data_IF_899220445691
#
_entry.id   IF_899220445691
#
_cell.length_a   1.000
_cell.length_b   1.000
_cell.length_c   1.000
_cell.angle_alpha   90.00
_cell.angle_beta   90.00
_cell.angle_gamma   90.00
#
_symmetry.space_group_name_H-M   'P 1'
#
loop_
_entity.id
_entity.type
_entity.pdbx_description
1 polymer ?
#
# COMPACT_ATOMS: atom_id res chain seq x y z
N UNK A 1 48.51 10.41 7.72
CA UNK A 1 47.45 9.14 6.81
C UNK A 1 47.01 8.78 8.07
N UNK A 2 45.36 8.81 7.75
CA UNK A 2 44.79 7.79 8.83
C UNK A 2 44.41 6.51 8.81
N UNK A 3 45.04 5.94 9.66
CA UNK A 3 44.88 4.63 9.34
C UNK A 3 43.75 3.58 10.58
N UNK A 4 42.92 2.80 10.38
CA UNK A 4 41.94 2.39 10.43
C UNK A 4 42.10 1.12 10.66
N UNK A 5 42.30 0.65 12.66
CA UNK A 5 42.35 -0.79 12.84
C UNK A 5 40.88 -1.60 12.78
N UNK A 6 40.66 -2.95 12.90
CA UNK A 6 39.89 -3.86 12.34
C UNK A 6 38.27 -3.49 12.89
N UNK A 7 38.51 -2.54 14.66
CA UNK A 7 37.42 -2.37 14.74
C UNK A 7 36.50 -0.98 14.58
N UNK A 8 37.59 -0.08 13.99
CA UNK A 8 37.07 1.02 13.51
C UNK A 8 36.77 1.03 12.01
N UNK A 9 37.35 0.34 11.52
CA UNK A 9 37.06 -0.23 9.62
C UNK A 9 35.76 -0.80 9.94
N UNK A 10 35.06 -1.24 11.27
CA UNK A 10 34.17 -2.57 10.97
C UNK A 10 33.07 -1.16 11.55
N UNK A 11 33.44 -0.47 12.44
CA UNK A 11 32.65 0.61 13.16
C UNK A 11 32.03 1.74 11.71
N UNK A 12 32.75 2.21 10.52
CA UNK A 12 32.54 2.68 9.85
C UNK A 12 31.57 2.03 8.46
N UNK A 13 32.26 0.82 8.36
CA UNK A 13 31.64 -0.04 7.50
C UNK A 13 29.95 -0.89 7.95
N UNK A 14 29.76 -0.77 9.02
CA UNK A 14 28.43 -0.32 9.77
C UNK A 14 27.25 0.59 9.76
N UNK A 15 28.02 1.13 9.91
CA UNK A 15 27.53 3.14 9.68
C UNK A 15 27.06 2.99 8.04
N UNK A 16 27.63 2.68 7.08
CA UNK A 16 27.53 2.78 5.93
C UNK A 16 26.44 1.52 5.23
N UNK A 17 26.41 0.79 6.15
CA UNK A 17 24.83 -0.39 5.82
C UNK A 17 25.72 -1.37 5.47
N UNK A 18 26.84 -1.59 5.26
CA UNK A 18 27.75 -2.76 3.70
C UNK A 18 27.81 -3.93 4.84
N UNK A 19 28.01 -4.27 6.29
CA UNK A 19 28.18 -5.63 6.59
C UNK A 19 27.57 -4.98 8.26
N UNK A 20 26.61 -5.76 9.02
CA UNK A 20 26.69 -6.00 10.26
C UNK A 20 27.80 -6.79 11.24
N UNK A 21 28.44 -7.62 10.03
CA UNK A 21 29.50 -8.87 10.63
C UNK A 21 31.02 -8.60 11.04
N UNK A 22 31.62 -8.55 11.65
CA UNK A 22 33.09 -8.62 11.71
C UNK A 22 33.57 -9.06 11.39
N UNK A 23 33.30 -10.54 11.41
CA UNK A 23 33.72 -11.49 10.54
C UNK A 23 33.99 -11.29 8.89
N UNK A 24 32.80 -11.16 8.30
CA UNK A 24 33.01 -10.62 7.06
C UNK A 24 34.01 -9.58 6.75
N UNK A 25 34.15 -8.59 7.42
CA UNK A 25 35.29 -7.80 7.20
C UNK A 25 36.99 -8.35 7.33
N UNK A 26 36.98 -9.28 8.45
CA UNK A 26 38.66 -10.27 8.19
C UNK A 26 38.40 -11.17 7.14
N UNK A 27 37.27 -11.59 6.56
CA UNK A 27 37.27 -12.20 5.55
C UNK A 27 37.73 -11.51 4.34
N UNK A 28 37.13 -9.97 3.97
CA UNK A 28 37.53 -9.43 3.07
C UNK A 28 38.98 -9.18 3.46
N UNK A 29 39.70 -8.69 4.19
CA UNK A 29 40.90 -8.34 4.09
C UNK A 29 41.92 -9.59 3.97
N UNK A 30 41.18 -10.67 4.44
CA UNK A 30 42.07 -12.20 4.25
C UNK A 30 42.24 -12.32 2.48
N UNK A 31 40.73 -12.14 2.01
CA UNK A 31 40.48 -12.31 0.21
C UNK A 31 41.34 -10.83 -0.44
N UNK A 32 42.00 -9.84 0.16
CA UNK A 32 42.44 -9.05 -0.50
C UNK A 32 41.25 -8.07 -1.18
N UNK A 33 40.16 -8.21 -0.86
CA UNK A 33 39.19 -7.02 -1.14
C UNK A 33 39.36 -5.65 -0.72
N UNK A 34 39.67 -5.79 0.45
CA UNK A 34 40.05 -4.74 1.46
C UNK A 34 41.61 -4.53 1.72
N UNK A 35 42.12 -3.65 1.02
CA UNK A 35 43.83 -3.64 0.63
C UNK A 35 44.19 -3.27 1.68
N UNK A 36 44.21 -4.27 2.90
CA UNK A 36 44.76 -4.25 4.28
C UNK A 36 46.13 -4.26 4.71
N UNK A 37 46.81 -4.02 5.53
CA UNK A 37 48.61 -4.15 5.58
C UNK A 37 48.10 -5.28 6.88
N UNK A 38 48.93 -6.26 7.29
CA UNK A 38 48.73 -7.27 8.28
C UNK A 38 50.06 -6.38 9.93
N UNK A 39 49.51 -5.78 10.59
CA UNK A 39 50.85 -5.09 11.27
C UNK A 39 51.76 -5.91 12.02
N UNK A 40 52.84 -5.60 11.55
CA UNK A 40 54.19 -5.96 11.93
C UNK A 40 54.66 -5.59 13.70
N UNK A 41 54.22 -5.89 14.17
CA UNK A 41 54.12 -6.19 16.08
C UNK A 41 53.78 -6.98 16.56
N UNK A 42 53.76 -7.01 18.07
CA UNK A 42 53.90 -7.94 19.40
C UNK A 42 52.27 -8.35 19.43
N UNK A 43 51.38 -7.30 18.94
CA UNK A 43 49.67 -7.79 18.50
C UNK A 43 49.54 -8.32 16.92
N UNK A 44 50.17 -9.82 17.16
CA UNK A 44 49.88 -10.45 15.70
C UNK A 44 48.85 -10.82 15.09
N UNK A 45 47.96 -10.31 15.00
CA UNK A 45 46.53 -10.29 15.09
C UNK A 45 45.47 -8.81 14.12
N UNK A 46 46.50 -7.97 14.33
CA UNK A 46 45.50 -6.68 14.47
C UNK A 46 45.88 -6.31 12.52
N UNK A 47 44.66 -6.30 11.75
CA UNK A 47 45.00 -5.57 10.49
C UNK A 47 44.66 -3.86 10.63
N UNK A 48 45.40 -3.32 9.69
CA UNK A 48 45.56 -2.14 9.36
C UNK A 48 45.32 -1.63 8.11
N UNK A 49 44.00 -0.79 7.92
CA UNK A 49 43.79 -0.24 6.76
C UNK A 49 43.94 1.34 6.44
N UNK A 50 44.21 1.31 5.46
CA UNK A 50 44.85 3.48 5.03
C UNK A 50 43.06 3.71 4.78
N UNK A 51 43.24 4.66 4.81
CA UNK A 51 42.09 5.80 4.50
C UNK A 51 41.52 5.70 3.16
N UNK A 52 42.65 5.33 2.27
CA UNK A 52 42.89 5.58 0.70
C UNK A 52 42.11 4.23 -0.11
N UNK A 53 42.02 3.23 0.98
CA UNK A 53 41.81 1.87 0.60
C UNK A 53 40.42 1.42 0.89
N UNK A 54 39.91 1.86 2.11
CA UNK A 54 38.99 1.94 2.81
C UNK A 54 37.75 2.68 1.77
N UNK A 55 38.20 4.30 1.38
CA UNK A 55 37.17 4.77 0.79
C UNK A 55 37.13 4.55 -0.82
N UNK A 56 38.12 3.29 -1.22
CA UNK A 56 38.14 2.79 -2.62
C UNK A 56 36.89 1.91 -2.81
N UNK A 57 37.26 1.04 -1.41
CA UNK A 57 36.09 -0.31 -1.12
C UNK A 57 34.72 0.14 -0.98
N UNK A 58 34.51 1.12 -0.18
CA UNK A 58 32.99 1.85 -0.42
C UNK A 58 32.63 2.60 -1.38
N UNK A 59 33.51 3.31 -2.56
CA UNK A 59 32.89 3.48 -3.34
C UNK A 59 32.90 1.71 -4.70
N UNK A 60 33.47 1.37 -4.48
CA UNK A 60 32.76 0.14 -5.38
C UNK A 60 31.50 -0.49 -4.71
N UNK A 61 31.26 -0.32 -3.61
CA UNK A 61 30.22 -1.03 -2.99
C UNK A 61 28.86 -0.06 -3.22
N UNK A 62 28.59 0.82 -3.24
CA UNK A 62 28.04 2.20 -2.78
C UNK A 62 27.84 2.27 -4.32
N UNK A 63 26.48 2.48 -5.14
CA UNK A 63 25.78 3.19 -6.15
C UNK A 63 26.12 4.49 -5.81
N UNK A 64 26.62 5.04 -7.27
CA UNK A 64 26.83 6.62 -7.09
C UNK A 64 25.48 7.12 -7.23
N UNK A 65 24.41 7.17 -7.08
CA UNK A 65 23.19 7.30 -6.28
C UNK A 65 23.16 7.92 -5.16
N UNK A 66 24.19 7.45 -4.02
CA UNK A 66 24.31 7.36 -2.83
C UNK A 66 25.45 9.30 -2.28
N UNK A 67 26.09 8.83 -3.14
CA UNK A 67 27.07 10.48 -3.10
C UNK A 67 26.47 11.55 -2.90
N UNK A 68 26.02 11.70 -1.65
CA UNK A 68 25.94 12.96 -1.05
C UNK A 68 24.88 14.05 -1.73
N UNK A 69 23.82 13.89 -1.10
CA UNK A 69 22.87 15.28 -0.17
C UNK A 69 22.38 15.03 1.04
N UNK A 70 23.44 15.00 1.88
CA UNK A 70 22.96 15.40 3.81
C UNK A 70 22.72 15.97 3.76
N UNK A 71 21.38 16.55 2.83
CA UNK A 71 19.94 17.99 2.83
C UNK A 71 18.86 16.89 2.59
N UNK A 72 17.37 16.73 2.97
CA UNK A 72 16.75 16.22 2.79
C UNK A 72 17.27 14.68 2.46
N UNK A 73 17.22 14.03 4.23
CA UNK A 73 16.25 13.48 4.41
C UNK A 73 14.34 13.29 4.02
N UNK A 74 14.16 12.97 3.21
CA UNK A 74 12.75 13.07 2.66
C UNK A 74 11.93 13.28 4.33
N UNK A 75 11.98 14.68 4.47
CA UNK A 75 10.73 15.32 5.47
C UNK A 75 9.52 13.64 5.71
N UNK A 76 10.33 13.36 7.07
CA UNK A 76 9.06 11.73 7.46
C UNK A 76 7.78 12.26 7.16
N UNK A 77 6.87 11.90 6.19
CA UNK A 77 5.92 11.88 5.61
C UNK A 77 5.07 12.22 7.01
N UNK A 78 4.27 13.24 7.18
CA UNK A 78 3.30 13.41 8.32
C UNK A 78 2.25 11.68 8.02
N UNK A 79 2.12 11.41 9.01
CA UNK A 79 1.16 10.04 9.42
C UNK A 79 0.15 10.05 8.28
N UNK A 80 -0.66 11.31 8.38
CA UNK A 80 -1.39 11.96 7.54
C UNK A 80 -1.52 11.82 5.81
N UNK A 81 0.19 12.49 5.46
CA UNK A 81 0.14 11.81 4.13
C UNK A 81 1.29 10.55 3.80
N UNK A 82 1.29 9.76 4.78
CA UNK A 82 1.44 8.58 4.65
C UNK A 82 0.51 7.33 4.15
N UNK A 83 -0.74 8.03 5.18
CA UNK A 83 -1.85 7.20 4.98
C UNK A 83 -2.87 7.71 3.51
N UNK A 84 -2.58 8.90 3.35
CA UNK A 84 -3.40 8.89 2.29
C UNK A 84 -2.55 8.34 1.02
N UNK A 85 -1.64 8.12 0.70
CA UNK A 85 -0.60 7.51 -0.07
C UNK A 85 -0.68 6.21 0.06
N UNK A 86 -0.50 5.55 1.09
CA UNK A 86 -1.10 4.06 0.93
C UNK A 86 -2.67 4.45 0.35
N UNK A 87 -3.55 4.80 0.79
CA UNK A 87 -5.03 5.04 0.57
C UNK A 87 -5.22 4.90 -1.09
N UNK A 88 -4.12 6.24 -1.68
CA UNK A 88 -4.38 6.55 -3.37
C UNK A 88 -3.84 4.62 -3.66
N UNK A 89 -2.56 4.25 -3.34
CA UNK A 89 -1.78 3.33 -4.13
C UNK A 89 -2.86 1.89 -3.73
N UNK A 90 -3.25 1.79 -3.03
CA UNK A 90 -4.93 1.04 -2.56
C UNK A 90 -5.92 0.79 -3.66
N UNK A 91 -6.03 2.33 -3.52
CA UNK A 91 -7.30 2.52 -4.80
C UNK A 91 -6.35 1.85 -6.43
N UNK A 92 -5.55 2.69 -6.38
CA UNK A 92 -5.03 2.12 -8.04
C UNK A 92 -4.53 0.66 -7.91
N UNK A 93 -4.41 -0.11 -7.10
CA UNK A 93 -4.51 -1.75 -7.29
C UNK A 93 -6.01 -2.15 -7.83
N UNK A 94 -7.15 -1.44 -6.50
CA UNK A 94 -8.13 -2.27 -7.29
C UNK A 94 -8.91 -1.81 -8.53
N UNK A 95 -8.43 -0.49 -9.02
CA UNK A 95 -8.71 -0.25 -10.40
C UNK A 95 -8.08 -0.98 -11.24
N UNK A 96 -7.08 -1.60 -11.20
CA UNK A 96 -6.29 -2.27 -12.23
C UNK A 96 -6.77 -4.11 -11.78
N UNK A 97 -7.23 -4.55 -10.59
CA UNK A 97 -8.16 -5.98 -10.28
C UNK A 97 -9.39 -5.16 -11.16
N UNK A 98 -10.08 -4.68 -10.89
CA UNK A 98 -11.50 -3.93 -11.10
C UNK A 98 -11.34 -4.25 -13.40
N UNK A 99 -10.37 -3.50 -13.98
CA UNK A 99 -10.07 -3.20 -15.30
C UNK A 99 -9.88 -4.91 -15.87
N UNK A 100 -9.06 -5.80 -14.86
CA UNK A 100 -8.95 -7.18 -15.08
C UNK A 100 -10.45 -7.98 -14.77
N UNK A 101 -11.75 -7.31 -14.66
CA UNK A 101 -12.15 -8.46 -14.16
C UNK A 101 -12.24 -9.34 -13.05
N UNK A 102 -11.64 -8.92 -12.15
CA UNK A 102 -11.12 -9.79 -11.10
C UNK A 102 -12.19 -9.11 -9.68
N UNK A 103 -12.98 -10.34 -9.60
CA UNK A 103 -13.27 -10.52 -7.93
C UNK A 103 -13.48 -11.17 -6.90
N UNK A 104 -14.27 -10.95 -5.77
CA UNK A 104 -14.08 -11.95 -4.84
C UNK A 104 -15.50 -12.69 -4.91
N UNK A 105 -16.64 -11.92 -4.91
CA UNK A 105 -17.50 -12.71 -5.12
C UNK A 105 -18.75 -11.62 -5.75
N UNK A 106 -20.14 -12.39 -5.40
CA UNK A 106 -21.16 -11.40 -6.32
C UNK A 106 -22.51 -11.54 -5.10
N UNK A 107 -22.60 -10.18 -4.48
CA UNK A 107 -23.78 -10.07 -3.95
C UNK A 107 -25.20 -9.92 -4.31
N UNK A 108 -25.91 -10.78 -3.83
CA UNK A 108 -27.40 -11.07 -5.22
C UNK A 108 -28.38 -10.54 -3.89
N UNK A 109 -28.80 -9.46 -4.67
CA UNK A 109 -30.30 -8.58 -3.85
C UNK A 109 -31.27 -9.77 -4.07
N UNK A 110 -31.76 -9.34 -3.03
CA UNK A 110 -33.31 -10.10 -2.47
C UNK A 110 -34.22 -8.94 -2.16
N UNK A 111 -35.26 -8.51 -3.03
CA UNK A 111 -36.62 -7.63 -2.51
C UNK A 111 -36.80 -7.45 -1.38
N UNK A 112 -37.19 -8.69 -0.76
CA UNK A 112 -37.30 -8.63 1.13
C UNK A 112 -35.89 -8.01 1.77
N UNK A 113 -34.51 -8.07 1.64
CA UNK A 113 -33.59 -7.58 2.34
C UNK A 113 -33.62 -6.03 2.04
N UNK A 114 -33.82 -5.92 0.95
CA UNK A 114 -33.87 -4.48 0.21
C UNK A 114 -34.62 -3.64 1.17
N UNK A 115 -36.23 -4.20 1.09
CA UNK A 115 -37.31 -3.81 1.57
C UNK A 115 -36.77 -3.08 3.28
N UNK A 116 -36.40 -4.87 3.84
CA UNK A 116 -36.24 -4.41 5.52
C UNK A 116 -35.00 -3.57 5.58
N UNK A 117 -33.41 -3.27 4.45
CA UNK A 117 -33.11 -1.95 4.62
C UNK A 117 -33.80 -0.82 4.53
N UNK A 118 -34.85 -0.61 3.54
CA UNK A 118 -35.31 0.55 3.27
C UNK A 118 -36.11 1.01 4.85
N UNK A 119 -36.70 0.32 5.24
CA UNK A 119 -37.43 0.19 6.80
C UNK A 119 -36.50 0.66 7.87
N UNK A 120 -35.28 0.10 8.21
CA UNK A 120 -34.31 0.24 8.90
C UNK A 120 -34.33 1.87 8.97
N UNK A 121 -34.02 2.03 7.45
CA UNK A 121 -33.32 3.36 7.29
C UNK A 121 -34.95 4.61 7.39
N UNK A 122 -35.98 3.90 7.78
CA UNK A 122 -36.84 4.78 7.95
C UNK A 122 -37.84 5.66 6.63
N UNK A 123 -37.10 5.40 6.01
CA UNK A 123 -37.67 5.82 4.24
C UNK A 123 -39.27 6.01 3.79
N UNK A 124 -39.45 7.39 4.58
CA UNK A 124 -41.45 7.38 4.57
C UNK A 124 -41.51 8.04 2.99
N UNK A 125 -40.47 8.66 2.10
CA UNK A 125 -40.92 8.81 0.85
C UNK A 125 -41.35 7.38 0.03
N UNK A 126 -42.20 7.34 -0.26
CA UNK A 126 -42.77 6.50 -1.14
C UNK A 126 -42.00 6.25 -3.03
N UNK A 127 -41.92 7.40 -3.44
CA UNK A 127 -41.25 8.07 -4.69
C UNK A 127 -39.76 7.10 -4.75
N UNK A 128 -39.16 8.36 -3.55
CA UNK A 128 -37.63 7.44 -3.58
C UNK A 128 -38.04 6.13 -3.20
N UNK A 129 -38.51 5.66 -2.39
CA UNK A 129 -38.64 4.17 -2.22
C UNK A 129 -38.56 3.27 -3.59
N UNK A 130 -39.71 3.45 -4.66
CA UNK A 130 -39.47 3.33 -5.11
C UNK A 130 -39.02 3.23 -6.81
N UNK A 131 -38.23 4.22 -6.51
CA UNK A 131 -36.66 4.43 -7.51
C UNK A 131 -35.80 3.57 -7.40
N UNK A 132 -35.44 3.61 -5.96
CA UNK A 132 -34.43 3.06 -5.27
C UNK A 132 -34.70 1.06 -5.41
N UNK A 133 -35.73 1.03 -4.90
CA UNK A 133 -36.21 -0.78 -5.39
C UNK A 133 -36.61 -0.50 -7.32
N UNK A 134 -36.59 -0.10 -7.68
CA UNK A 134 -36.60 -0.28 -8.92
C UNK A 134 -35.39 -0.57 -9.69
N UNK A 135 -34.08 0.49 -9.29
CA UNK A 135 -32.84 0.55 -9.69
C UNK A 135 -31.99 -0.45 -9.27
N UNK A 136 -32.51 -1.06 -7.79
CA UNK A 136 -31.66 -2.41 -7.52
C UNK A 136 -32.25 -3.53 -8.12
N UNK A 137 -33.21 -3.47 -8.35
CA UNK A 137 -33.66 -4.57 -9.35
C UNK A 137 -33.67 -4.63 -10.30
N UNK A 138 -33.37 -3.58 -10.95
CA UNK A 138 -33.48 -3.71 -12.17
C UNK A 138 -31.50 -4.31 -12.93
N UNK A 139 -30.75 -4.08 -11.69
CA UNK A 139 -29.53 -4.06 -11.82
C UNK A 139 -29.39 -5.22 -11.92
N UNK A 140 -28.85 -5.84 -13.11
CA UNK A 140 -28.59 -7.59 -13.62
C UNK A 140 -27.62 -7.60 -14.05
N UNK A 141 -26.94 -6.31 -15.08
CA UNK A 141 -25.44 -6.58 -15.78
C UNK A 141 -25.34 -8.37 -16.50
N UNK A 142 -26.48 -8.41 -17.35
CA UNK A 142 -26.30 -9.66 -18.13
C UNK A 142 -26.51 -11.45 -17.05
N UNK A 143 -26.96 -11.13 -15.88
CA UNK A 143 -26.88 -12.27 -14.69
C UNK A 143 -28.67 -12.37 -14.41
N UNK A 144 -29.30 -13.57 -14.31
CA UNK A 144 -31.02 -14.00 -14.04
C UNK A 144 -31.37 -12.98 -13.00
N UNK A 145 -30.36 -13.15 -11.37
CA UNK A 145 -30.41 -12.08 -10.60
C UNK A 145 -30.19 -10.94 -10.74
N UNK A 146 -30.70 -10.15 -9.67
CA UNK A 146 -30.15 -8.42 -9.60
C UNK A 146 -28.49 -8.66 -8.52
N UNK A 147 -27.73 -7.97 -8.50
CA UNK A 147 -27.11 -7.96 -7.77
C UNK A 147 -25.34 -7.10 -7.98
N UNK A 148 -24.65 -7.21 -7.30
CA UNK A 148 -23.51 -6.60 -7.54
C UNK A 148 -22.18 -7.30 -7.60
N UNK A 149 -21.34 -7.26 -8.06
CA UNK A 149 -19.91 -7.86 -7.64
C UNK A 149 -19.08 -7.12 -6.91
N UNK A 150 -18.24 -7.82 -6.13
CA UNK A 150 -17.39 -7.02 -4.86
C UNK A 150 -16.22 -7.77 -4.82
N UNK A 151 -15.31 -6.62 -4.45
CA UNK A 151 -13.96 -6.82 -4.22
C UNK A 151 -13.00 -6.50 -2.53
N UNK A 152 -12.91 -7.01 -2.02
CA UNK A 152 -12.42 -6.55 -0.54
C UNK A 152 -14.04 -5.68 -0.05
N UNK A 153 -13.47 -4.38 0.35
CA UNK A 153 -14.31 -3.22 1.01
C UNK A 153 -14.98 -2.81 0.27
N UNK A 154 -15.27 -2.65 -1.66
CA UNK A 154 -15.62 -2.41 -2.18
C UNK A 154 -16.91 -3.36 -3.37
N UNK A 155 -17.50 -2.66 -3.66
CA UNK A 155 -18.67 -3.48 -5.27
C UNK A 155 -18.83 -2.46 -5.77
N UNK A 156 -19.33 -2.88 -6.78
CA UNK A 156 -19.27 -1.96 -8.34
C UNK A 156 -20.89 -2.12 -8.28
N UNK A 157 -21.43 -1.03 -8.55
CA UNK A 157 -22.75 -0.64 -9.24
C UNK A 157 -22.77 0.73 -10.09
N UNK A 158 -23.28 -0.09 -11.70
CA UNK A 158 -23.58 0.91 -12.50
C UNK A 158 -22.24 1.90 -13.10
N UNK A 159 -20.84 0.72 -12.71
CA UNK A 159 -19.35 1.67 -13.14
C UNK A 159 -19.17 2.23 -11.86
N UNK A 160 -19.59 2.69 -11.30
CA UNK A 160 -19.63 3.55 -9.64
C UNK A 160 -18.69 2.24 -9.07
N UNK A 161 -17.65 2.58 -8.21
CA UNK A 161 -17.20 1.76 -7.09
C UNK A 161 -17.53 2.51 -5.42
N UNK A 162 -18.41 1.93 -4.85
CA UNK A 162 -18.85 2.07 -3.48
C UNK A 162 -18.45 1.46 -2.63
N UNK A 163 -18.04 2.36 -1.52
CA UNK A 163 -17.18 1.67 -0.33
C UNK A 163 -18.46 0.96 0.50
N UNK A 164 -18.10 -0.35 1.22
CA UNK A 164 -18.86 -0.93 1.87
C UNK A 164 -19.08 -0.22 3.49
N UNK A 165 -20.14 -0.38 4.36
CA UNK A 165 -20.77 0.21 5.47
C UNK A 165 -19.99 -0.45 6.71
N UNK A 166 -18.70 -0.59 6.92
CA UNK A 166 -17.94 -1.41 7.81
C UNK A 166 -18.52 -1.53 9.16
N UNK A 167 -19.29 -0.67 9.56
CA UNK A 167 -19.98 -0.16 10.92
C UNK A 167 -21.35 -1.44 11.06
N UNK A 168 -21.62 -2.15 9.48
CA UNK A 168 -22.73 -3.42 9.88
C UNK A 168 -21.62 -4.05 10.24
N UNK A 169 -22.59 -5.39 10.70
CA UNK A 169 -22.32 -6.94 10.69
C UNK A 169 -22.05 -7.56 9.55
N UNK A 170 -22.98 -7.39 8.89
CA UNK A 170 -24.06 -8.64 7.73
C UNK A 170 -23.16 -7.68 6.22
N UNK A 171 -22.62 -8.51 5.51
CA UNK A 171 -22.43 -8.14 4.32
C UNK A 171 -23.58 -7.03 3.41
N UNK A 172 -24.79 -7.92 3.69
CA UNK A 172 -26.22 -7.67 2.89
C UNK A 172 -25.89 -6.45 3.70
N UNK A 173 -26.19 -5.78 4.38
CA UNK A 173 -25.92 -4.60 5.48
C UNK A 173 -25.01 -3.37 5.01
N UNK A 174 -23.86 -4.12 4.63
CA UNK A 174 -22.81 -3.66 4.37
C UNK A 174 -22.53 -2.89 2.99
N UNK A 175 -23.34 -3.93 2.06
CA UNK A 175 -23.57 -3.42 0.33
C UNK A 175 -24.95 -2.66 0.58
N UNK A 176 -26.00 -2.74 0.99
CA UNK A 176 -27.37 -2.25 0.19
C UNK A 176 -27.48 -1.38 1.28
N UNK A 177 -26.69 -0.96 2.27
CA UNK A 177 -27.13 0.41 2.64
C UNK A 177 -26.52 1.44 2.39
N UNK A 178 -24.73 1.36 1.91
CA UNK A 178 -24.26 2.65 0.85
C UNK A 178 -24.85 2.36 -0.73
N UNK A 179 -25.35 1.92 -0.68
CA UNK A 179 -26.01 1.51 -2.32
C UNK A 179 -27.78 2.66 -2.23
N UNK A 180 -28.54 2.15 -1.61
CA UNK A 180 -29.23 2.91 -0.81
C UNK A 180 -28.95 4.49 -0.43
N UNK A 181 -28.59 4.95 0.11
CA UNK A 181 -27.85 6.19 -0.41
C UNK A 181 -26.80 6.48 -0.79
N UNK A 182 -26.64 6.01 -2.01
CA UNK A 182 -25.80 5.97 -3.31
C UNK A 182 -27.10 6.96 -4.29
N UNK A 183 -28.20 5.87 -4.16
CA UNK A 183 -29.41 6.18 -5.16
C UNK A 183 -30.13 7.18 -4.59
N UNK A 184 -29.97 7.46 -3.52
CA UNK A 184 -31.20 8.55 -2.40
C UNK A 184 -30.27 9.90 -2.66
N UNK A 185 -29.25 9.82 -2.92
CA UNK A 185 -28.97 11.25 -3.38
C UNK A 185 -29.23 11.02 -4.64
N UNK A 186 -28.37 10.53 -5.94
CA UNK A 186 -28.77 10.81 -6.87
C UNK A 186 -30.61 10.88 -7.28
N UNK A 187 -31.28 10.59 -6.25
CA UNK A 187 -32.60 11.14 -6.47
C UNK A 187 -32.46 12.65 -6.07
N UNK A 188 -32.49 13.11 -5.49
CA UNK A 188 -31.82 14.72 -5.09
C UNK A 188 -31.28 15.41 -5.89
N UNK A 189 -30.03 14.52 -6.27
CA UNK A 189 -29.56 15.67 -7.15
C UNK A 189 -29.27 14.96 -8.55
N UNK A 190 -30.31 14.90 -9.97
CA UNK A 190 -29.85 13.56 -10.78
C UNK A 190 -28.52 14.38 -11.62
N UNK A 191 -28.00 15.53 -11.54
CA UNK A 191 -26.93 15.68 -12.19
C UNK A 191 -25.67 15.07 -11.67
N UNK A 192 -25.45 14.37 -10.98
CA UNK A 192 -24.69 13.19 -9.88
C UNK A 192 -24.83 11.88 -11.08
N UNK A 193 -25.24 11.49 -11.86
CA UNK A 193 -26.08 11.21 -12.87
C UNK A 193 -24.89 10.93 -14.17
N UNK A 194 -23.98 10.39 -13.49
CA UNK A 194 -22.35 9.89 -14.53
C UNK A 194 -23.17 8.96 -15.69
N UNK A 195 -23.90 9.72 -16.86
CA UNK A 195 -24.27 9.07 -17.86
C UNK A 195 -22.81 8.23 -18.88
N UNK A 196 -23.02 7.00 -18.47
CA UNK A 196 -22.10 5.97 -19.33
C UNK A 196 -22.75 5.41 -20.84
#
# INVERSE_FOLDING_TARGET
>A
MTMYELDELFAVLEQNKITKNKESVRRWLRQGKIQGTKGAGPKRNGWQVSEEALQRFLNERLPHQFREETEDAPAALSEEEQERLREEGRQDVLDQLAAKNIWEGRFVFRKKGINDCLDHRRMENPDTRQYILTRILGHKRGYATPGVVYLLDTFNFEGNRLMFDTDFGSLEEQITFPLIEYLRQEYRDPARRIDL
#
